data_IF_228494699074
#
_entry.id   IF_228494699074
#
_cell.length_a   1.000
_cell.length_b   1.000
_cell.length_c   1.000
_cell.angle_alpha   90.00
_cell.angle_beta   90.00
_cell.angle_gamma   90.00
#
_symmetry.space_group_name_H-M   'P 1'
#
loop_
_entity.id
_entity.type
_entity.pdbx_description
1 polymer ?
#
# COMPACT_ATOMS: atom_id res chain seq x y z
N UNK A 1 1.39 29.25 33.61
CA UNK A 1 1.58 28.58 32.02
C UNK A 1 0.33 29.39 31.64
N UNK A 2 1.40 30.19 30.32
CA UNK A 2 1.16 31.18 29.77
C UNK A 2 -0.22 30.81 28.40
N UNK A 3 -0.78 31.14 28.03
CA UNK A 3 -2.29 31.22 27.59
C UNK A 3 -1.91 31.07 26.01
N UNK A 4 -0.32 31.59 25.22
CA UNK A 4 0.35 30.50 24.45
C UNK A 4 0.73 29.61 24.14
N UNK A 5 1.72 29.53 25.32
CA UNK A 5 2.25 28.13 25.48
C UNK A 5 0.97 27.15 25.67
N UNK A 6 0.02 27.10 26.29
CA UNK A 6 -1.17 26.04 26.44
C UNK A 6 -1.77 26.14 24.81
N UNK A 7 -1.80 26.73 23.87
CA UNK A 7 -2.42 26.88 22.73
C UNK A 7 -0.69 26.13 21.51
N UNK A 8 0.22 26.26 21.91
CA UNK A 8 1.37 25.63 21.70
C UNK A 8 1.57 24.22 21.48
N UNK A 9 1.19 23.95 22.88
CA UNK A 9 1.02 22.37 23.47
C UNK A 9 -0.02 21.60 22.66
N UNK A 10 -1.59 22.72 22.72
CA UNK A 10 -2.37 21.77 22.11
C UNK A 10 -2.11 21.21 20.63
N UNK A 11 -1.52 22.74 19.86
CA UNK A 11 -1.27 21.73 18.32
C UNK A 11 -0.04 20.96 18.35
N UNK A 12 0.89 20.84 19.12
CA UNK A 12 1.41 19.94 19.04
C UNK A 12 0.96 18.51 19.33
N UNK A 13 0.04 18.69 20.42
CA UNK A 13 -0.54 17.34 20.85
C UNK A 13 -1.28 16.55 19.84
N UNK A 14 -2.09 17.41 18.90
CA UNK A 14 -2.85 17.01 17.41
C UNK A 14 -1.70 16.65 16.63
N UNK A 15 -0.97 17.49 16.53
CA UNK A 15 -0.02 17.06 15.64
C UNK A 15 0.47 15.47 15.38
N UNK A 16 0.95 15.14 16.84
CA UNK A 16 1.93 14.25 17.51
C UNK A 16 0.52 12.95 17.08
N UNK A 17 -1.20 13.15 17.95
CA UNK A 17 -1.96 11.86 17.78
C UNK A 17 -2.03 11.80 16.06
N UNK A 18 -1.95 12.71 15.28
CA UNK A 18 -2.11 12.81 14.15
C UNK A 18 -0.80 11.70 13.58
N UNK A 19 0.18 12.02 13.90
CA UNK A 19 1.30 11.47 13.37
C UNK A 19 1.64 9.94 13.54
N UNK A 20 0.69 9.98 15.35
CA UNK A 20 0.79 8.20 15.64
C UNK A 20 -0.21 7.28 14.88
N UNK A 21 -1.76 8.18 14.61
CA UNK A 21 -2.54 7.37 14.36
C UNK A 21 -2.29 7.02 12.85
N UNK A 22 -1.11 8.05 12.24
CA UNK A 22 -0.98 7.47 10.72
C UNK A 22 0.53 6.67 10.75
N UNK A 23 1.37 6.74 11.69
CA UNK A 23 1.98 5.20 11.98
C UNK A 23 1.48 4.09 12.22
N UNK A 24 0.69 4.00 13.13
CA UNK A 24 -0.07 2.68 13.62
C UNK A 24 -1.10 2.33 12.41
N UNK A 25 -1.57 3.00 11.52
CA UNK A 25 -2.49 2.40 10.51
C UNK A 25 -1.50 1.73 9.00
N UNK A 26 -0.34 2.75 8.76
CA UNK A 26 0.56 2.33 7.88
C UNK A 26 1.52 1.05 8.35
N UNK A 27 1.93 0.67 9.82
CA UNK A 27 2.35 -0.41 10.13
C UNK A 27 1.10 -1.44 9.63
N UNK A 28 -0.04 -1.28 10.65
CA UNK A 28 -1.33 -2.87 10.09
C UNK A 28 -1.07 -3.08 8.74
N UNK A 29 -1.32 -1.88 7.68
CA UNK A 29 -1.47 -1.91 6.64
C UNK A 29 -0.26 -3.45 6.35
N UNK A 30 1.31 -2.44 6.24
CA UNK A 30 2.75 -3.21 5.94
C UNK A 30 2.69 -4.74 6.32
N UNK A 31 2.21 -4.80 7.68
CA UNK A 31 1.99 -6.14 8.02
C UNK A 31 0.78 -6.81 7.32
N UNK A 32 -0.36 -6.55 6.96
CA UNK A 32 -1.45 -7.08 6.30
C UNK A 32 -1.03 -8.04 5.15
N UNK A 33 -1.74 -9.40 4.89
CA UNK A 33 -1.45 -9.76 3.98
C UNK A 33 -1.19 -9.32 2.26
N UNK A 34 -2.36 -8.40 2.09
CA UNK A 34 -2.11 -7.42 1.02
C UNK A 34 -1.12 -6.65 0.89
N UNK A 35 -0.01 -6.41 1.73
CA UNK A 35 1.03 -5.46 1.21
C UNK A 35 2.35 -6.44 0.14
N UNK A 36 2.48 -7.84 1.10
CA UNK A 36 3.29 -8.55 0.28
C UNK A 36 2.63 -8.92 -1.18
N UNK A 37 1.28 -9.46 -1.20
CA UNK A 37 0.56 -9.49 -2.04
C UNK A 37 0.78 -8.55 -3.14
N UNK A 38 0.57 -7.16 -2.79
CA UNK A 38 0.45 -5.82 -3.95
C UNK A 38 2.08 -6.17 -4.65
N UNK A 39 2.72 -5.74 -3.51
CA UNK A 39 4.35 -5.82 -3.86
C UNK A 39 4.81 -7.46 -4.98
N UNK A 40 4.57 -8.65 -4.81
CA UNK A 40 4.48 -9.50 -5.58
C UNK A 40 3.65 -9.21 -7.12
N UNK A 41 2.88 -8.69 -7.00
CA UNK A 41 1.93 -8.62 -8.49
C UNK A 41 2.67 -7.06 -9.19
N UNK A 42 3.25 -6.43 -8.43
CA UNK A 42 4.03 -5.29 -8.83
C UNK A 42 4.92 -6.04 -9.87
N UNK A 43 5.37 -6.50 -8.70
CA UNK A 43 6.90 -7.42 -9.22
C UNK A 43 6.88 -8.03 -10.28
N UNK A 44 5.88 -9.17 -10.89
CA UNK A 44 5.33 -9.67 -12.01
C UNK A 44 4.66 -9.23 -13.09
N UNK A 45 4.62 -8.18 -12.82
CA UNK A 45 4.16 -6.66 -13.78
C UNK A 45 4.90 -6.16 -14.57
N UNK A 46 6.23 -5.96 -13.54
CA UNK A 46 7.16 -4.92 -14.26
C UNK A 46 7.96 -6.07 -14.77
N UNK A 47 8.55 -7.36 -14.21
CA UNK A 47 8.89 -8.27 -15.24
C UNK A 47 8.33 -8.73 -16.35
N UNK A 48 7.41 -8.78 -16.61
CA UNK A 48 6.32 -9.29 -17.56
C UNK A 48 6.30 -7.96 -18.84
N UNK A 49 6.15 -6.95 -18.49
CA UNK A 49 6.75 -5.68 -19.18
C UNK A 49 7.94 -5.89 -19.71
N UNK A 50 8.73 -6.16 -19.62
CA UNK A 50 10.41 -6.17 -19.11
C UNK A 50 10.62 -4.62 -18.89
N UNK A 51 10.23 -4.14 -18.18
CA UNK A 51 10.93 -3.25 -17.19
C UNK A 51 12.00 -3.04 -16.53
N UNK A 52 12.86 -2.10 -16.91
CA UNK A 52 14.34 -1.71 -16.25
C UNK A 52 14.09 -2.00 -14.47
N UNK A 53 13.18 -1.85 -14.24
CA UNK A 53 12.69 -2.16 -13.00
C UNK A 53 12.16 -2.76 -11.91
N UNK A 54 11.89 -4.25 -12.89
CA UNK A 54 11.68 -5.30 -12.67
C UNK A 54 12.32 -5.87 -11.24
N UNK A 55 13.79 -5.75 -11.53
CA UNK A 55 14.36 -6.11 -10.14
C UNK A 55 14.95 -5.03 -8.90
N UNK A 56 13.99 -4.15 -8.95
CA UNK A 56 14.46 -2.65 -8.06
C UNK A 56 13.85 -2.89 -7.05
N UNK A 57 14.10 -2.25 -5.90
CA UNK A 57 13.85 -2.05 -4.69
C UNK A 57 12.13 -1.70 -4.54
N UNK A 58 11.18 -2.42 -4.51
CA UNK A 58 9.33 -1.57 -4.38
C UNK A 58 9.11 -1.35 -2.81
N UNK A 59 8.84 -0.23 -2.97
CA UNK A 59 8.23 0.04 -1.76
C UNK A 59 6.88 1.09 -1.63
N UNK A 60 5.89 1.38 -0.68
CA UNK A 60 5.17 1.56 -0.14
C UNK A 60 5.18 3.99 -0.29
N UNK A 61 4.41 4.16 -0.98
CA UNK A 61 4.19 5.68 -0.82
C UNK A 61 3.41 6.30 -0.10
N UNK A 62 3.84 6.35 0.75
CA UNK A 62 3.51 7.21 2.19
C UNK A 62 2.78 8.41 2.33
N UNK A 63 2.30 9.39 1.15
CA UNK A 63 2.15 10.49 1.51
C UNK A 63 0.83 11.22 1.93
N UNK A 64 0.02 10.08 1.63
CA UNK A 64 -1.48 10.10 2.66
C UNK A 64 -2.36 8.72 2.65
N UNK A 65 -3.21 9.56 3.81
CA UNK A 65 -4.38 8.12 3.75
C UNK A 65 -5.45 7.80 2.33
N UNK A 66 -4.96 8.62 1.21
CA UNK A 66 -5.78 8.75 0.02
C UNK A 66 -4.84 8.21 -0.99
N UNK A 67 -4.01 7.47 -0.45
CA UNK A 67 -3.18 6.35 -1.44
C UNK A 67 -3.36 5.11 -0.78
N UNK A 68 -4.05 4.63 0.05
CA UNK A 68 -4.46 3.48 0.62
C UNK A 68 -6.37 3.45 0.61
N UNK A 69 -6.75 2.67 -0.14
CA UNK A 69 -8.22 2.78 -0.07
C UNK A 69 -8.25 1.20 0.51
N UNK A 70 -9.25 0.73 1.26
CA UNK A 70 -9.40 -0.63 1.70
C UNK A 70 -10.89 -0.70 2.13
N UNK A 71 -11.76 -1.33 1.00
CA UNK A 71 -13.32 -1.95 1.57
C UNK A 71 -13.36 -3.13 1.63
N UNK A 72 -13.48 -3.72 3.06
CA UNK A 72 -13.50 -4.63 3.24
C UNK A 72 -14.49 -5.58 3.25
N UNK A 73 -15.88 -4.99 2.82
CA UNK A 73 -17.10 -5.51 2.32
C UNK A 73 -17.02 -5.82 1.04
N UNK A 74 -15.99 -5.79 0.26
CA UNK A 74 -16.45 -5.86 -0.99
C UNK A 74 -14.24 -7.22 -1.30
N UNK A 75 -13.93 -7.13 -0.63
CA UNK A 75 -12.81 -7.60 -0.11
C UNK A 75 -11.38 -7.24 -0.99
N UNK A 76 -10.86 -5.52 -1.35
CA UNK A 76 -11.02 -4.48 -2.03
C UNK A 76 -9.35 -3.88 -1.26
N UNK A 77 -8.34 -3.75 -1.74
CA UNK A 77 -7.45 -2.88 -1.15
C UNK A 77 -7.01 -1.84 -2.46
N UNK A 78 -6.17 -0.69 -2.58
CA UNK A 78 -5.43 0.21 -3.22
C UNK A 78 -4.50 0.60 -2.71
N UNK A 79 -3.30 0.69 -3.45
CA UNK A 79 -1.94 0.94 -3.09
C UNK A 79 -1.42 1.74 -4.17
N UNK A 80 -0.60 2.88 -3.25
CA UNK A 80 0.72 3.21 -4.41
C UNK A 80 2.00 2.41 -4.36
N UNK A 81 2.46 2.32 -4.84
CA UNK A 81 3.75 1.42 -4.89
C UNK A 81 4.50 1.85 -5.23
N UNK A 82 5.69 2.30 -5.41
CA UNK A 82 6.95 3.03 -6.08
C UNK A 82 8.33 1.92 -6.21
N UNK A 83 9.49 2.51 -7.60
CA UNK A 83 10.46 1.54 -7.39
C UNK A 83 11.10 2.69 -7.43
N UNK A 84 12.90 2.02 -6.71
CA UNK A 84 13.56 3.14 -6.78
C UNK A 84 14.10 4.54 -7.49
N UNK A 85 13.52 3.78 -8.91
CA UNK A 85 13.71 4.83 -9.43
C UNK A 85 12.79 5.94 -9.71
N UNK A 86 11.69 6.00 -8.41
CA UNK A 86 10.91 6.78 -8.22
C UNK A 86 9.61 7.05 -9.16
N UNK A 87 9.43 6.14 -10.11
CA UNK A 87 8.44 5.51 -10.87
C UNK A 87 7.23 4.66 -9.83
N UNK A 88 5.90 5.06 -10.35
CA UNK A 88 4.74 4.85 -9.15
C UNK A 88 3.44 3.88 -9.57
N UNK A 89 3.36 2.91 -9.48
CA UNK A 89 1.66 2.64 -9.84
C UNK A 89 0.85 2.51 -9.04
N UNK A 90 0.02 2.61 -9.43
CA UNK A 90 -1.45 2.20 -8.88
C UNK A 90 -1.69 0.43 -8.96
N UNK A 91 -1.67 -0.39 -7.54
CA UNK A 91 -2.11 -1.43 -7.52
C UNK A 91 -3.34 -1.44 -6.69
N UNK A 92 -3.84 -2.32 -7.20
CA UNK A 92 -5.13 -2.78 -6.43
C UNK A 92 -5.12 -4.33 -6.24
N UNK A 93 -5.61 -5.13 -5.13
CA UNK A 93 -6.01 -6.06 -4.90
C UNK A 93 -7.28 -6.26 -4.88
N UNK A 94 -7.97 -7.30 -4.88
CA UNK A 94 -9.42 -7.84 -4.88
C UNK A 94 -9.41 -9.77 -4.47
N UNK A 95 -9.81 -9.60 -3.20
CA UNK A 95 -10.29 -11.02 -2.95
C UNK A 95 -11.89 -10.90 -3.81
N UNK A 96 -12.15 -12.39 -4.33
CA UNK A 96 -13.68 -12.05 -5.18
C UNK A 96 -14.51 -12.90 -4.53
N UNK A 97 -15.92 -12.87 -4.07
CA UNK A 97 -16.63 -13.44 -3.07
C UNK A 97 -16.69 -14.89 -4.02
N UNK A 98 -16.36 -14.79 -5.29
CA UNK A 98 -16.56 -16.62 -5.82
C UNK A 98 -15.00 -16.92 -5.64
N UNK A 99 -13.87 -16.74 -4.91
CA UNK A 99 -12.52 -17.30 -4.95
C UNK A 99 -12.27 -16.88 -3.49
N UNK A 100 -12.78 -17.27 -2.51
CA UNK A 100 -12.40 -16.83 -1.08
C UNK A 100 -11.01 -17.00 -0.86
N UNK A 101 -10.01 -16.12 -0.46
CA UNK A 101 -8.38 -16.03 -0.50
C UNK A 101 -7.48 -16.29 -1.92
N UNK A 102 -8.15 -16.22 -3.07
CA UNK A 102 -7.40 -15.94 -4.76
C UNK A 102 -7.57 -14.56 -4.73
N UNK A 103 -6.34 -13.98 -4.52
CA UNK A 103 -6.52 -12.43 -4.88
C UNK A 103 -5.66 -11.96 -6.11
N UNK A 104 -6.51 -11.55 -7.07
CA UNK A 104 -5.97 -10.85 -8.15
C UNK A 104 -5.62 -9.44 -7.78
N UNK A 105 -4.44 -8.92 -8.62
CA UNK A 105 -4.14 -7.80 -8.45
C UNK A 105 -4.27 -7.41 -10.04
N UNK A 106 -4.59 -5.96 -9.79
CA UNK A 106 -4.66 -4.91 -11.04
C UNK A 106 -3.41 -4.03 -10.37
N UNK A 107 -2.29 -3.55 -11.96
CA UNK A 107 -1.54 -2.61 -11.67
C UNK A 107 -1.68 -1.80 -13.13
N UNK A 108 -1.69 -0.59 -12.81
CA UNK A 108 -2.26 0.50 -13.67
C UNK A 108 -3.23 0.21 -14.89
N UNK A 109 -4.36 -0.66 -14.43
CA UNK A 109 -5.50 -1.03 -14.69
C UNK A 109 -5.55 -2.80 -15.43
N UNK A 110 -4.29 -2.86 -15.41
CA UNK A 110 -3.57 -3.96 -16.06
C UNK A 110 -3.63 -5.37 -15.19
N UNK A 111 -4.58 -6.20 -15.33
CA UNK A 111 -4.40 -7.51 -14.40
C UNK A 111 -3.52 -8.14 -14.52
N UNK A 112 -2.83 -8.91 -13.50
CA UNK A 112 -1.26 -9.43 -12.84
C UNK A 112 -2.27 -11.15 -12.67
N UNK A 113 -2.49 -11.96 -13.13
CA UNK A 113 -2.59 -13.52 -12.42
C UNK A 113 -1.05 -13.56 -12.04
N UNK A 114 -0.98 -13.72 -10.26
CA UNK A 114 0.14 -14.10 -9.90
C UNK A 114 -0.10 -15.80 -9.87
N UNK A 115 0.67 -16.74 -10.76
CA UNK A 115 0.95 -17.96 -10.90
C UNK A 115 1.38 -18.04 -9.82
N UNK A 116 0.84 -18.74 -8.71
CA UNK A 116 1.80 -19.60 -7.49
C UNK A 116 3.33 -19.47 -7.67
N UNK A 117 3.78 -18.51 -7.30
CA UNK A 117 5.21 -18.07 -6.77
C UNK A 117 5.64 -18.87 -5.73
N UNK A 118 6.07 -19.84 -6.00
CA UNK A 118 7.07 -20.70 -4.82
C UNK A 118 7.46 -20.06 -3.61
N UNK A 119 6.82 -20.08 -2.50
CA UNK A 119 6.80 -20.19 -0.86
C UNK A 119 8.52 -20.35 -0.81
N UNK A 120 9.29 -19.34 -0.73
CA UNK A 120 10.74 -19.43 -0.31
C UNK A 120 10.20 -18.84 1.36
#
# INVERSE_FOLDING_TARGET
MSPKLKVAAWIFGILAAYGASVGIGVYRITSAEMYPLAKRGLAAYLAATRSSEANQPIYFRWWTSWYFRNQPSNGWAEMKMCTSSAACHNVIAYTTVANPGKWEINVDGQWVTLKELPGK
#
